data_IF_326558164735
#
_entry.id   IF_326558164735
#
_cell.length_a   1.000
_cell.length_b   1.000
_cell.length_c   1.000
_cell.angle_alpha   90.00
_cell.angle_beta   90.00
_cell.angle_gamma   90.00
#
_symmetry.space_group_name_H-M   'P 1'
#
loop_
_entity.id
_entity.type
_entity.pdbx_description
1 polymer ?
#
# COMPACT_ATOMS: atom_id res chain seq x y z
N UNK A 1 -16.40 7.30 12.21
CA UNK A 1 -15.06 7.38 11.91
C UNK A 1 -14.46 5.95 11.68
N UNK A 2 -13.69 5.68 12.90
CA UNK A 2 -13.04 4.25 13.71
C UNK A 2 -14.12 3.22 12.79
N UNK A 3 -15.61 2.64 12.99
CA UNK A 3 -16.15 1.78 12.42
C UNK A 3 -16.07 1.87 10.58
N UNK A 4 -16.04 3.07 10.12
CA UNK A 4 -16.29 2.96 8.41
C UNK A 4 -14.44 2.84 8.11
N UNK A 5 -13.84 3.06 8.88
CA UNK A 5 -12.13 2.62 8.12
C UNK A 5 -12.11 0.67 8.72
N UNK A 6 -12.61 0.02 9.72
CA UNK A 6 -12.65 -1.27 10.03
C UNK A 6 -13.52 -2.07 9.11
N UNK A 7 -14.69 -1.82 8.51
CA UNK A 7 -14.98 -2.11 7.76
C UNK A 7 -14.99 -2.50 6.23
N UNK A 8 -14.13 -1.31 5.83
CA UNK A 8 -13.63 -1.38 3.99
C UNK A 8 -12.13 -2.14 4.32
N UNK A 9 -11.32 -2.29 5.86
CA UNK A 9 -10.58 -2.66 6.19
C UNK A 9 -10.71 -4.18 5.57
N UNK A 10 -11.82 -4.83 6.40
CA UNK A 10 -12.15 -6.42 6.60
C UNK A 10 -12.82 -6.36 5.48
N UNK A 11 -13.73 -5.54 4.11
CA UNK A 11 -14.17 -5.89 2.97
C UNK A 11 -13.56 -5.86 1.99
N UNK A 12 -12.29 -5.35 1.56
CA UNK A 12 -11.85 -4.55 0.82
C UNK A 12 -10.54 -4.67 0.73
N UNK A 13 -9.54 -5.58 1.71
CA UNK A 13 -8.32 -5.78 2.14
C UNK A 13 -7.21 -4.79 2.28
N UNK A 14 -8.18 -3.79 2.53
CA UNK A 14 -7.13 -2.19 3.33
C UNK A 14 -6.05 -2.46 4.23
N UNK A 15 -5.32 -1.86 4.22
CA UNK A 15 -4.06 -1.39 5.54
C UNK A 15 -4.08 0.00 5.73
N UNK A 16 -5.05 -0.39 6.91
CA UNK A 16 -4.84 0.72 8.06
C UNK A 16 -3.46 1.03 8.20
N UNK A 17 -3.04 2.46 8.09
CA UNK A 17 -1.58 3.44 8.52
C UNK A 17 -2.50 3.74 9.90
N UNK A 18 -1.45 3.44 11.16
CA UNK A 18 -2.02 3.81 12.32
C UNK A 18 -1.59 5.24 12.61
N UNK A 19 -1.67 5.83 11.47
CA UNK A 19 -0.89 7.32 11.44
C UNK A 19 -2.42 8.25 10.84
N UNK A 20 -2.27 9.61 10.71
CA UNK A 20 -2.75 10.61 10.51
C UNK A 20 -1.66 11.00 9.06
N UNK A 21 -2.78 12.03 7.75
CA UNK A 21 -1.57 13.04 6.78
C UNK A 21 -2.14 13.80 8.03
N UNK A 22 -0.70 14.94 8.31
CA UNK A 22 -0.21 15.82 8.68
C UNK A 22 -0.42 16.95 8.10
N UNK A 23 -1.12 16.71 6.69
CA UNK A 23 -1.29 18.18 5.99
C UNK A 23 -2.82 18.07 5.53
N UNK A 24 -3.23 17.12 5.37
CA UNK A 24 -5.10 17.17 5.46
C UNK A 24 -5.80 16.60 6.53
N UNK A 25 -5.18 15.82 7.79
CA UNK A 25 -5.70 15.18 9.28
C UNK A 25 -6.46 14.08 8.85
N UNK A 26 -6.42 13.60 7.49
CA UNK A 26 -7.21 12.21 7.22
C UNK A 26 -6.30 10.80 7.76
N UNK A 27 -7.10 9.97 7.84
CA UNK A 27 -6.73 8.76 8.50
C UNK A 27 -5.67 8.26 7.15
N UNK A 28 -4.34 7.45 7.47
CA UNK A 28 -3.56 7.25 6.06
C UNK A 28 -4.01 5.61 6.10
N UNK A 29 -4.42 5.73 4.71
CA UNK A 29 -4.31 4.04 4.22
C UNK A 29 -2.97 4.08 3.52
N UNK A 30 -2.37 2.98 3.79
CA UNK A 30 -1.41 2.12 2.95
C UNK A 30 -1.87 0.77 1.67
N UNK A 31 -0.43 0.82 0.69
CA UNK A 31 -0.64 0.21 -0.46
C UNK A 31 1.23 -0.70 0.13
N UNK A 32 0.84 -1.95 -0.18
CA UNK A 32 2.21 -2.75 -0.43
C UNK A 32 1.71 -3.90 -1.02
N UNK A 33 2.99 -4.85 -1.46
CA UNK A 33 2.99 -6.00 -1.33
C UNK A 33 3.82 -7.24 -0.32
N UNK A 34 3.30 -8.26 -0.67
CA UNK A 34 3.65 -9.31 0.17
C UNK A 34 3.92 -10.22 -0.65
N UNK A 35 3.67 -10.24 -1.88
CA UNK A 35 3.72 -11.37 -2.91
C UNK A 35 3.70 -10.59 -4.43
N UNK A 36 4.50 -11.79 -5.66
CA UNK A 36 4.74 -10.65 -6.84
C UNK A 36 3.71 -11.27 -7.84
N UNK A 37 2.46 -11.76 -7.23
CA UNK A 37 1.40 -12.38 -7.92
C UNK A 37 0.63 -10.95 -8.59
N UNK A 38 0.04 -11.33 -9.63
CA UNK A 38 -0.72 -10.81 -10.34
C UNK A 38 -2.36 -10.48 -9.62
N UNK A 39 -2.41 -11.32 -9.02
CA UNK A 39 -4.02 -11.31 -8.34
C UNK A 39 -3.41 -10.46 -7.06
N UNK A 40 -2.51 -10.32 -6.16
CA UNK A 40 -2.61 -9.48 -5.62
C UNK A 40 -2.23 -7.75 -6.06
N UNK A 41 -1.78 -7.76 -7.12
CA UNK A 41 -1.57 -6.52 -7.98
C UNK A 41 -2.96 -5.82 -8.12
N UNK A 42 -3.80 -6.70 -8.79
CA UNK A 42 -5.60 -6.46 -9.35
C UNK A 42 -6.16 -6.02 -8.05
N UNK A 43 -6.19 -6.71 -7.15
CA UNK A 43 -6.38 -6.29 -5.45
C UNK A 43 -5.94 -4.72 -5.29
N UNK A 44 -4.54 -4.66 -5.41
CA UNK A 44 -4.47 -3.55 -4.71
C UNK A 44 -4.77 -2.05 -5.93
N UNK A 45 -4.56 -2.56 -6.99
CA UNK A 45 -5.57 -1.70 -8.21
C UNK A 45 -6.74 -1.20 -7.60
N UNK A 46 -7.88 -1.74 -7.34
CA UNK A 46 -9.21 -1.31 -7.25
C UNK A 46 -8.86 -1.23 -5.38
N UNK A 47 -8.12 -1.34 -4.47
CA UNK A 47 -8.27 -0.66 -3.45
C UNK A 47 -7.77 0.71 -3.25
N UNK A 48 -6.54 0.88 -4.17
CA UNK A 48 -6.09 2.06 -4.58
C UNK A 48 -7.06 3.15 -5.30
N UNK A 49 -7.79 2.86 -6.46
CA UNK A 49 -8.62 3.31 -7.23
C UNK A 49 -9.82 4.02 -6.15
N UNK A 50 -10.61 3.12 -5.37
CA UNK A 50 -11.72 3.01 -4.56
C UNK A 50 -10.96 4.28 -3.40
N UNK A 51 -9.50 4.07 -2.65
CA UNK A 51 -9.26 5.06 -1.88
C UNK A 51 -9.07 6.52 -2.42
N UNK A 52 -8.24 6.47 -3.38
CA UNK A 52 -7.77 7.71 -3.96
C UNK A 52 -9.38 8.69 -4.28
N UNK A 53 -10.69 8.16 -4.66
CA UNK A 53 -11.70 9.10 -4.78
C UNK A 53 -12.26 9.49 -3.27
N UNK A 54 -11.56 9.01 -2.18
CA UNK A 54 -11.91 9.98 -0.98
C UNK A 54 -10.93 10.36 0.01
N UNK A 55 -9.69 10.51 -0.53
CA UNK A 55 -8.60 11.46 0.15
C UNK A 55 -8.60 12.66 -0.75
N UNK A 56 -8.45 13.35 0.22
CA UNK A 56 -8.27 15.17 -0.02
C UNK A 56 -7.05 15.35 -0.39
N UNK A 57 -6.81 16.13 -1.84
CA UNK A 57 -5.88 16.73 -1.97
C UNK A 57 -4.92 17.62 -1.11
N UNK A 58 -3.27 17.61 -0.52
CA UNK A 58 -2.70 18.32 -0.12
C UNK A 58 -2.65 19.59 -0.77
N UNK A 59 -1.89 20.21 -0.32
CA UNK A 59 -1.34 21.97 -1.00
C UNK A 59 -0.49 21.54 -1.91
N UNK A 60 0.17 20.53 -2.49
CA UNK A 60 1.03 20.27 -3.29
C UNK A 60 -0.24 19.66 -4.67
N UNK A 61 -1.52 19.55 -4.31
CA UNK A 61 -2.48 18.67 -5.06
C UNK A 61 -2.18 17.21 -5.34
N UNK A 62 -1.77 17.23 -4.12
CA UNK A 62 -1.27 15.31 -4.07
C UNK A 62 -2.05 14.53 -2.79
N UNK A 63 -2.55 13.63 -3.39
CA UNK A 63 -3.14 12.66 -2.49
C UNK A 63 -2.88 11.34 -2.43
N UNK A 64 -2.23 11.48 -0.87
CA UNK A 64 -0.68 10.44 -0.52
C UNK A 64 -1.37 8.88 0.25
N UNK A 65 -0.88 7.48 0.26
CA UNK A 65 -0.81 6.84 0.95
C UNK A 65 0.30 6.35 1.20
N UNK A 66 0.70 5.64 2.43
CA UNK A 66 1.57 5.14 3.04
C UNK A 66 2.15 3.94 2.01
N UNK A 67 3.49 4.06 2.06
CA UNK A 67 4.04 2.81 1.53
C UNK A 67 4.70 1.82 2.34
N UNK A 68 4.19 0.38 2.78
CA UNK A 68 4.66 -0.56 2.76
C UNK A 68 5.78 -1.72 2.62
N UNK A 69 5.73 -2.17 3.57
CA UNK A 69 7.15 -3.50 2.59
C UNK A 69 7.87 -3.26 1.40
N UNK A 70 8.37 -2.23 1.72
CA UNK A 70 9.76 -1.46 0.77
C UNK A 70 10.52 -1.33 1.69
N UNK A 71 12.14 -2.26 1.39
CA UNK A 71 13.30 -2.29 1.91
C UNK A 71 13.09 -0.38 2.26
N UNK A 72 13.74 -0.06 3.49
CA UNK A 72 13.76 1.35 3.43
C UNK A 72 15.38 1.48 4.59
N UNK A 73 16.27 2.40 4.07
CA UNK A 73 17.15 3.14 4.68
C UNK A 73 17.05 4.52 5.19
N UNK A 74 16.08 4.81 6.16
CA UNK A 74 16.06 6.11 6.90
C UNK A 74 14.92 7.12 5.99
N UNK A 75 14.54 5.84 5.05
CA UNK A 75 13.32 6.63 4.61
C UNK A 75 12.03 6.58 4.39
N UNK A 76 11.09 6.84 3.65
CA UNK A 76 9.39 6.79 4.09
C UNK A 76 9.37 6.48 2.07
N UNK A 77 8.63 5.52 2.12
CA UNK A 77 7.71 5.56 0.69
C UNK A 77 6.70 5.84 0.71
N UNK A 78 6.11 6.72 -0.39
CA UNK A 78 4.12 6.43 -0.46
C UNK A 78 4.15 7.40 -2.17
N UNK A 79 3.20 6.25 -2.39
CA UNK A 79 1.99 6.29 -3.33
C UNK A 79 1.47 7.25 -3.04
N UNK A 80 1.35 8.16 -4.49
CA UNK A 80 0.93 9.82 -4.72
C UNK A 80 0.16 9.57 -5.99
N UNK A 81 -0.93 10.07 -5.80
CA UNK A 81 -1.80 10.78 -7.06
C UNK A 81 -2.05 12.33 -7.07
N UNK A 82 -1.22 12.77 -7.75
CA UNK A 82 -1.26 14.65 -8.93
C UNK A 82 -2.59 14.55 -9.33
N UNK A 83 -3.51 15.65 -8.44
CA UNK A 83 -5.08 15.86 -9.13
C UNK A 83 -4.96 16.84 -10.19
N UNK A 84 -3.79 17.56 -10.02
CA UNK A 84 -3.70 19.04 -10.92
C UNK A 84 -2.94 17.98 -12.76
N UNK A 85 -1.77 16.95 -12.55
CA UNK A 85 -0.66 16.39 -13.86
C UNK A 85 -2.14 15.16 -14.06
N UNK A 86 -2.85 14.51 -12.86
CA UNK A 86 -3.12 13.38 -13.45
C UNK A 86 -2.16 12.04 -13.38
N UNK A 87 -1.30 12.30 -12.95
CA UNK A 87 -0.35 11.46 -13.05
C UNK A 87 -0.03 10.20 -11.44
N UNK A 88 0.61 9.39 -11.37
CA UNK A 88 0.64 8.91 -9.99
C UNK A 88 2.19 8.37 -9.97
N UNK A 89 2.48 8.60 -8.81
CA UNK A 89 3.80 8.46 -8.25
C UNK A 89 4.26 8.04 -7.45
N UNK A 90 5.72 7.13 -6.92
CA UNK A 90 6.47 6.80 -5.83
C UNK A 90 7.33 7.62 -5.43
N UNK A 91 7.13 8.38 -4.19
CA UNK A 91 7.61 9.20 -3.89
C UNK A 91 8.79 8.70 -2.33
N UNK A 92 10.27 8.96 -2.52
CA UNK A 92 11.01 8.81 -1.31
C UNK A 92 11.51 10.04 -0.19
N UNK A 93 10.93 9.81 0.78
CA UNK A 93 11.12 10.95 1.84
C UNK A 93 11.90 10.59 2.79
N UNK A 94 12.73 11.89 3.36
CA UNK A 94 13.66 11.94 4.18
C UNK A 94 13.91 13.08 5.41
N UNK A 95 13.25 12.58 6.56
CA UNK A 95 13.21 13.92 7.27
C UNK A 95 12.67 14.62 6.85
N UNK A 96 11.20 14.14 6.42
CA UNK A 96 9.68 15.29 6.21
C UNK A 96 10.09 15.67 4.89
N UNK A 97 11.44 15.90 4.34
CA UNK A 97 11.45 16.20 3.03
C UNK A 97 11.24 15.22 2.08
N UNK A 98 11.08 15.46 1.05
CA UNK A 98 10.81 14.74 -0.15
C UNK A 98 12.35 14.62 -1.11
N UNK A 99 12.83 13.51 -1.03
CA UNK A 99 14.47 13.21 -2.03
C UNK A 99 13.78 13.12 -3.25
N UNK A 100 13.15 12.18 -3.78
CA UNK A 100 12.97 11.81 -5.06
C UNK A 100 11.37 10.97 -4.96
N UNK A 101 11.19 11.64 -7.05
CA UNK A 101 9.45 10.94 -7.55
C UNK A 101 9.43 10.46 -8.27
N UNK A 102 9.35 9.05 -8.96
CA UNK A 102 9.23 8.21 -10.22
C UNK A 102 8.00 8.36 -10.38
N UNK A 103 7.58 9.11 -11.25
CA UNK A 103 5.97 9.23 -12.29
C UNK A 103 5.85 8.40 -13.01
N UNK A 104 4.71 8.20 -13.31
CA UNK A 104 3.36 7.11 -13.86
C UNK A 104 2.46 7.90 -14.56
N UNK A 105 1.67 7.29 -15.49
CA UNK A 105 0.74 7.44 -16.18
C UNK A 105 -0.36 7.03 -16.26
N UNK A 106 -0.41 5.67 -15.21
CA UNK A 106 -1.52 4.71 -14.98
C UNK A 106 -1.34 4.60 -13.48
N UNK A 107 -2.19 3.83 -13.01
CA UNK A 107 -1.94 3.54 -11.32
C UNK A 107 -1.53 1.84 -11.50
N UNK A 108 -1.96 1.46 -12.58
CA UNK A 108 -1.14 -0.49 -12.80
C UNK A 108 0.61 -0.03 -12.82
N UNK A 109 1.01 0.85 -13.80
CA UNK A 109 2.27 1.17 -14.09
C UNK A 109 2.97 1.32 -12.75
N UNK A 110 2.64 2.60 -11.58
CA UNK A 110 2.80 2.72 -10.24
C UNK A 110 2.91 1.37 -9.73
N UNK A 111 1.70 0.70 -9.69
CA UNK A 111 1.53 -0.21 -8.87
C UNK A 111 2.67 -1.79 -9.25
N UNK A 112 2.81 -1.93 -10.59
CA UNK A 112 4.00 -2.68 -10.88
C UNK A 112 5.46 -2.40 -10.80
N UNK A 113 5.44 -1.36 -10.88
CA UNK A 113 6.93 -0.85 -10.01
C UNK A 113 6.92 -0.81 -8.58
N UNK A 114 5.97 -0.90 -8.12
CA UNK A 114 5.94 -0.84 -6.15
C UNK A 114 6.11 -1.90 -6.54
N UNK A 115 5.10 -2.93 -6.53
CA UNK A 115 5.62 -4.45 -6.64
C UNK A 115 7.13 -5.14 -6.89
N UNK A 116 7.55 -4.44 -8.00
CA UNK A 116 9.23 -4.79 -8.04
C UNK A 116 10.14 -4.18 -7.35
N UNK A 117 9.85 -2.80 -6.08
CA UNK A 117 10.38 -2.77 -5.51
C UNK A 117 10.10 -3.45 -3.77
N UNK A 118 8.90 -4.28 -4.24
CA UNK A 118 8.50 -4.47 -2.71
C UNK A 118 9.69 -6.35 -2.00
N UNK A 119 9.82 -5.98 -0.33
CA UNK A 119 9.91 -7.16 0.00
C UNK A 119 9.19 -8.42 -0.12
N UNK A 120 8.81 -9.52 -0.93
CA UNK A 120 7.69 -10.12 -2.17
C UNK A 120 8.00 -11.40 -1.39
N UNK A 121 9.06 -11.48 -0.25
CA UNK A 121 9.58 -13.22 -0.04
C UNK A 121 8.75 -13.57 1.08
N UNK A 122 7.96 -12.98 1.32
CA UNK A 122 6.89 -12.96 2.58
C UNK A 122 5.41 -13.91 2.08
N UNK A 123 5.56 -15.12 1.79
CA UNK A 123 4.67 -16.58 1.12
C UNK A 123 3.62 -16.28 2.64
N UNK A 124 2.58 -16.30 2.35
CA UNK A 124 1.98 -16.84 3.47
C UNK A 124 2.03 -18.00 4.23
N UNK A 125 1.98 -17.98 5.34
CA UNK A 125 2.18 -18.98 6.38
C UNK A 125 0.84 -19.82 6.70
N UNK A 126 0.78 -20.36 5.44
CA UNK A 126 -0.35 -21.32 5.30
C UNK A 126 -0.67 -22.41 4.27
N UNK A 127 0.64 -22.40 3.76
CA UNK A 127 1.20 -23.86 2.97
C UNK A 127 2.51 -24.72 3.81
N UNK A 128 2.57 -24.23 5.42
CA UNK A 128 3.98 -24.76 6.08
C UNK A 128 3.06 -25.32 7.33
N UNK A 129 2.01 -26.21 6.91
CA UNK A 129 1.97 -27.24 8.13
C UNK A 129 2.51 -28.77 7.59
N UNK A 130 3.67 -28.86 9.15
CA UNK A 130 4.07 -30.41 8.44
C UNK A 130 2.39 -31.34 9.27
N UNK A 131 2.86 -32.60 8.36
CA UNK A 131 1.10 -33.12 8.25
C UNK A 131 0.99 -34.08 9.85
N UNK A 132 -0.05 -34.70 10.17
CA UNK A 132 -0.56 -35.41 10.91
C UNK A 132 0.27 -36.93 10.89
N UNK A 133 1.49 -36.73 11.81
CA UNK A 133 1.91 -37.90 12.63
C UNK A 133 0.26 -38.39 13.83
N UNK A 134 -0.44 -39.64 13.63
CA UNK A 134 -0.97 -40.28 13.92
C UNK A 134 -0.58 -41.64 14.38
N UNK A 135 1.01 -42.30 14.84
CA UNK A 135 0.99 -43.55 15.38
C UNK A 135 -0.08 -43.95 16.06
N UNK A 136 -0.94 -45.17 15.65
CA UNK A 136 -1.23 -46.09 16.68
C UNK A 136 -2.92 -46.52 17.96
N UNK A 137 -2.58 -47.35 18.07
CA UNK A 137 -3.61 -48.13 18.89
C UNK A 137 -4.91 -48.55 19.01
N UNK A 138 -5.72 -49.31 18.33
CA UNK A 138 -6.53 -50.39 18.84
C UNK A 138 -6.61 -51.27 17.65
#
# INVERSE_FOLDING_TARGET
>A
MYEYKEKWIREKGLHAGGMYNCHTNQGAFSVGFTTTSEHELHQNIRMVEFVMQHLRADRNNEKVMIVYNVPTDNCCHNFVFNTETGKYGITTDSYMSRRSITEYSTTEEALRYLQSISDTDIVPEMESLPGPVISGEE
#
